data_IF_656997429110
#
_entry.id   IF_656997429110
#
_cell.length_a   1.000
_cell.length_b   1.000
_cell.length_c   1.000
_cell.angle_alpha   90.00
_cell.angle_beta   90.00
_cell.angle_gamma   90.00
#
_symmetry.space_group_name_H-M   'P 1'
#
loop_
_entity.id
_entity.type
_entity.pdbx_description
1 polymer ?
#
# COMPACT_ATOMS: atom_id res chain seq x y z
N UNK A 1 -29.96 -73.71 5.40
CA UNK A 1 -30.44 -72.47 5.98
C UNK A 1 -29.30 -71.99 4.53
N UNK A 2 -29.83 -71.01 3.79
CA UNK A 2 -29.01 -70.47 2.59
C UNK A 2 -28.39 -69.04 3.51
N UNK A 3 -27.16 -69.10 3.39
CA UNK A 3 -26.53 -68.21 3.59
C UNK A 3 -26.45 -66.76 2.59
N UNK A 4 -26.17 -66.19 3.57
CA UNK A 4 -26.63 -64.65 2.81
C UNK A 4 -25.47 -64.37 1.92
N UNK A 5 -25.91 -63.94 0.55
CA UNK A 5 -25.20 -63.89 -0.18
C UNK A 5 -24.14 -63.03 0.13
N UNK A 6 -24.55 -62.02 0.47
CA UNK A 6 -23.35 -60.37 0.90
C UNK A 6 -22.65 -61.43 1.97
N UNK A 7 -22.09 -62.26 2.56
CA UNK A 7 -21.54 -63.24 3.37
C UNK A 7 -20.39 -64.34 3.01
N UNK A 8 -21.67 -64.63 1.75
CA UNK A 8 -20.69 -65.21 0.53
C UNK A 8 -19.93 -64.98 0.24
N UNK A 9 -20.22 -63.11 -0.62
CA UNK A 9 -19.04 -62.57 -1.20
C UNK A 9 -17.89 -62.14 -0.27
N UNK A 10 -18.49 -61.74 0.82
CA UNK A 10 -17.28 -61.11 2.16
C UNK A 10 -16.60 -62.70 2.46
N UNK A 11 -16.79 -63.70 2.61
CA UNK A 11 -15.84 -64.77 2.78
C UNK A 11 -14.59 -65.24 1.70
N UNK A 12 -14.81 -64.55 0.31
CA UNK A 12 -13.97 -64.82 -0.13
C UNK A 12 -13.03 -63.89 -0.02
N UNK A 13 -12.81 -62.94 0.97
CA UNK A 13 -12.22 -61.57 0.90
C UNK A 13 -11.31 -62.12 2.23
N UNK A 14 -11.45 -63.01 3.28
CA UNK A 14 -11.20 -63.31 4.78
C UNK A 14 -9.74 -63.39 5.06
N UNK A 15 -8.85 -62.76 4.51
CA UNK A 15 -7.47 -62.14 5.01
C UNK A 15 -7.48 -60.62 5.20
N UNK A 16 -8.37 -60.26 5.01
CA UNK A 16 -8.09 -58.53 5.39
C UNK A 16 -8.89 -57.94 6.35
N UNK A 17 -8.28 -57.49 7.36
CA UNK A 17 -8.71 -56.32 8.43
C UNK A 17 -9.05 -55.10 8.05
N UNK A 18 -9.12 -55.50 6.52
CA UNK A 18 -9.21 -53.90 5.53
C UNK A 18 -11.08 -53.49 5.39
N UNK A 19 -11.90 -52.14 5.21
CA UNK A 19 -12.66 -52.46 5.03
C UNK A 19 -12.75 -52.71 3.32
N UNK A 20 -13.84 -53.61 2.98
CA UNK A 20 -14.04 -54.46 1.51
C UNK A 20 -14.90 -53.58 0.81
N UNK A 21 -14.63 -53.55 -0.31
CA UNK A 21 -15.99 -53.23 -1.50
C UNK A 21 -16.53 -53.75 -2.31
N UNK A 22 -17.75 -54.15 -2.20
CA UNK A 22 -18.50 -55.17 -2.32
C UNK A 22 -20.16 -54.56 -3.24
N UNK A 23 -19.80 -54.88 -4.62
CA UNK A 23 -20.62 -54.70 -5.71
C UNK A 23 -21.72 -55.74 -5.83
N UNK A 24 -22.99 -55.53 -5.71
CA UNK A 24 -23.97 -56.46 -5.85
C UNK A 24 -25.55 -55.95 -6.46
N UNK A 25 -26.12 -56.41 -6.98
CA UNK A 25 -27.33 -55.85 -7.70
C UNK A 25 -27.65 -54.23 -8.06
N UNK A 26 -25.80 -53.92 -8.69
CA UNK A 26 -25.75 -52.73 -9.30
C UNK A 26 -25.62 -51.40 -8.02
N UNK A 27 -25.26 -52.08 -7.04
CA UNK A 27 -25.23 -51.31 -5.59
C UNK A 27 -24.03 -51.61 -5.47
N UNK A 28 -23.23 -51.05 -4.73
CA UNK A 28 -21.70 -50.56 -4.06
C UNK A 28 -21.60 -50.93 -2.50
N UNK A 29 -20.91 -51.79 -1.52
CA UNK A 29 -21.46 -51.52 -0.04
C UNK A 29 -20.17 -51.53 0.48
N UNK A 30 -19.34 -51.24 1.29
CA UNK A 30 -18.58 -50.87 1.80
C UNK A 30 -18.64 -52.14 3.28
N UNK A 31 -18.56 -53.42 3.52
CA UNK A 31 -18.39 -54.32 4.43
C UNK A 31 -16.80 -53.99 5.27
N UNK A 32 -17.06 -54.51 6.85
CA UNK A 32 -16.47 -54.78 7.59
C UNK A 32 -16.96 -55.86 8.74
N UNK A 33 -15.94 -56.88 9.06
CA UNK A 33 -16.33 -57.91 9.74
C UNK A 33 -15.57 -58.09 11.47
N UNK A 34 -15.89 -58.23 12.10
CA UNK A 34 -15.62 -58.64 13.15
C UNK A 34 -15.69 -60.27 13.91
N UNK A 35 -14.48 -60.26 14.51
CA UNK A 35 -14.86 -61.94 15.25
C UNK A 35 -15.37 -61.96 16.78
N UNK A 36 -16.43 -62.01 17.47
CA UNK A 36 -16.21 -61.58 19.09
C UNK A 36 -16.43 -63.49 19.25
N UNK A 37 -15.59 -63.12 19.98
CA UNK A 37 -15.48 -65.46 20.38
C UNK A 37 -16.56 -66.10 19.76
N UNK A 38 -17.18 -66.90 19.88
CA UNK A 38 -17.94 -67.98 18.56
C UNK A 38 -18.85 -67.03 17.25
N UNK A 39 -19.12 -65.98 17.47
CA UNK A 39 -19.95 -64.92 16.73
C UNK A 39 -19.01 -64.33 15.66
N UNK A 40 -19.41 -64.30 14.60
CA UNK A 40 -19.20 -63.69 13.47
C UNK A 40 -19.70 -62.30 13.25
N UNK A 41 -19.38 -61.02 13.38
CA UNK A 41 -20.51 -60.04 12.99
C UNK A 41 -19.95 -59.26 11.76
N UNK A 42 -20.59 -59.10 10.67
CA UNK A 42 -20.47 -58.19 9.59
C UNK A 42 -21.85 -57.15 9.42
N UNK A 43 -20.83 -56.12 9.07
CA UNK A 43 -21.54 -54.80 9.19
C UNK A 43 -21.62 -54.46 7.90
N UNK A 44 -22.22 -54.01 6.99
CA UNK A 44 -22.45 -53.73 5.60
C UNK A 44 -23.15 -52.26 5.41
N UNK A 45 -22.78 -51.47 4.84
CA UNK A 45 -23.31 -50.04 5.03
C UNK A 45 -23.27 -49.62 3.15
N UNK A 46 -24.02 -49.20 2.46
CA UNK A 46 -23.98 -48.71 1.29
C UNK A 46 -23.36 -47.56 0.81
N UNK A 47 -22.65 -47.64 -0.18
CA UNK A 47 -21.90 -46.42 -0.24
C UNK A 47 -22.25 -45.26 -0.60
N UNK A 48 -23.88 -44.95 -1.26
CA UNK A 48 -24.63 -43.63 -0.93
C UNK A 48 -25.11 -43.18 0.40
N UNK A 49 -24.78 -43.92 1.23
CA UNK A 49 -24.91 -43.06 2.83
C UNK A 49 -23.54 -42.47 3.17
N UNK A 50 -22.37 -43.24 2.78
CA UNK A 50 -21.18 -42.99 3.32
C UNK A 50 -20.63 -41.52 2.25
N UNK A 51 -21.25 -41.20 1.11
CA UNK A 51 -20.70 -40.39 0.39
C UNK A 51 -22.03 -39.10 0.25
N UNK A 52 -23.14 -39.50 1.04
CA UNK A 52 -23.92 -38.15 1.09
C UNK A 52 -23.56 -36.93 2.48
N UNK A 53 -23.32 -37.67 3.25
CA UNK A 53 -22.71 -37.18 4.72
C UNK A 53 -21.28 -36.45 4.28
N UNK A 54 -20.29 -36.99 3.16
CA UNK A 54 -19.01 -36.30 2.86
C UNK A 54 -19.45 -35.14 1.82
N UNK A 55 -20.46 -35.45 1.08
CA UNK A 55 -21.15 -34.65 -0.06
C UNK A 55 -21.53 -33.32 0.72
N UNK A 56 -21.98 -33.50 1.91
CA UNK A 56 -22.42 -32.09 2.47
C UNK A 56 -21.93 -31.58 3.52
N UNK A 57 -20.59 -32.24 4.12
CA UNK A 57 -19.39 -31.74 4.61
C UNK A 57 -18.55 -30.56 3.78
N UNK A 58 -18.12 -31.25 2.35
CA UNK A 58 -17.86 -30.62 1.21
C UNK A 58 -18.67 -29.18 1.02
N UNK A 59 -19.77 -29.53 0.94
CA UNK A 59 -21.05 -28.43 0.39
C UNK A 59 -20.77 -26.97 1.49
N UNK A 60 -20.67 -27.54 2.74
CA UNK A 60 -20.48 -26.52 3.76
C UNK A 60 -19.09 -25.78 3.77
N UNK A 61 -18.14 -26.26 3.40
CA UNK A 61 -16.46 -26.14 3.10
C UNK A 61 -16.64 -25.11 2.23
N UNK A 62 -17.45 -25.47 1.42
CA UNK A 62 -17.31 -24.52 0.13
C UNK A 62 -17.86 -23.13 -0.18
N UNK A 63 -19.06 -23.77 0.84
CA UNK A 63 -19.48 -22.00 1.07
C UNK A 63 -18.83 -21.34 1.95
N UNK A 64 -18.50 -21.92 3.24
CA UNK A 64 -17.90 -20.79 4.09
C UNK A 64 -16.44 -20.06 3.44
N UNK A 65 -15.88 -21.04 2.67
CA UNK A 65 -14.58 -20.45 1.27
C UNK A 65 -15.23 -19.41 0.50
N UNK A 66 -16.68 -19.90 0.49
CA UNK A 66 -16.70 -18.25 -0.69
C UNK A 66 -17.48 -16.73 -0.05
N UNK A 67 -17.80 -17.69 1.34
CA UNK A 67 -18.14 -16.06 1.76
C UNK A 67 -16.92 -15.53 2.69
N UNK A 68 -15.91 -16.23 3.37
CA UNK A 68 -15.04 -15.83 3.59
C UNK A 68 -14.41 -14.84 2.66
N UNK A 69 -13.74 -15.47 1.24
CA UNK A 69 -13.37 -14.41 -0.08
C UNK A 69 -14.08 -13.53 -0.07
N UNK A 70 -15.85 -13.18 0.13
CA UNK A 70 -16.42 -12.32 -0.53
C UNK A 70 -16.47 -11.22 0.41
N UNK A 71 -16.14 -11.54 2.04
CA UNK A 71 -15.36 -10.54 2.98
C UNK A 71 -14.21 -9.93 2.85
N UNK A 72 -13.46 -10.62 2.29
CA UNK A 72 -11.80 -10.40 2.01
C UNK A 72 -12.56 -8.89 0.41
N UNK A 73 -12.99 -9.49 -0.14
CA UNK A 73 -13.17 -7.93 -1.42
C UNK A 73 -13.76 -7.01 -0.45
N UNK A 74 -14.49 -7.43 0.14
CA UNK A 74 -15.96 -6.23 0.27
C UNK A 74 -14.27 -5.50 1.57
N UNK A 75 -14.05 -5.58 2.09
CA UNK A 75 -12.57 -4.81 3.15
C UNK A 75 -11.79 -4.28 1.81
N UNK A 76 -11.44 -4.94 1.16
CA UNK A 76 -10.26 -4.30 0.40
C UNK A 76 -10.70 -3.14 -0.86
N UNK A 77 -12.03 -3.34 -0.87
CA UNK A 77 -12.80 -2.04 -1.81
C UNK A 77 -12.83 -1.15 -0.35
N UNK A 78 -13.14 -1.22 0.48
CA UNK A 78 -13.49 -0.09 1.40
C UNK A 78 -11.76 0.29 1.41
N UNK A 79 -10.75 -0.35 2.04
CA UNK A 79 -9.50 0.52 2.16
C UNK A 79 -8.80 1.19 0.78
N UNK A 80 -9.17 0.53 -0.36
CA UNK A 80 -8.72 1.28 -1.80
C UNK A 80 -9.54 2.16 -1.60
N UNK A 81 -11.30 2.12 -1.24
CA UNK A 81 -11.82 3.69 -1.47
C UNK A 81 -11.51 4.67 -0.88
N UNK A 82 -10.63 4.09 0.49
CA UNK A 82 -9.92 4.98 1.80
C UNK A 82 -9.42 5.50 1.16
N UNK A 83 -8.45 4.93 0.87
CA UNK A 83 -6.83 5.69 0.44
C UNK A 83 -6.74 6.62 -0.60
N UNK A 84 -7.74 6.07 -1.61
CA UNK A 84 -8.21 7.50 -3.06
C UNK A 84 -8.28 8.79 -2.26
N UNK A 85 -9.61 8.48 -1.51
CA UNK A 85 -10.26 9.52 -1.07
C UNK A 85 -9.07 10.46 0.06
N UNK A 86 -8.31 9.97 0.76
CA UNK A 86 -6.73 10.60 1.67
C UNK A 86 -6.08 10.98 0.42
N UNK A 87 -6.11 10.39 -0.71
CA UNK A 87 -5.04 10.88 -1.99
C UNK A 87 -5.63 11.89 -2.04
N UNK A 88 -6.62 12.21 -2.51
CA UNK A 88 -7.79 12.84 -3.12
C UNK A 88 -8.05 14.60 -2.37
N UNK A 89 -7.75 14.64 -0.36
CA UNK A 89 -7.90 15.40 -0.01
C UNK A 89 -6.34 15.74 0.22
N UNK A 90 -5.15 15.04 0.66
CA UNK A 90 -3.84 15.58 0.48
C UNK A 90 -3.91 16.17 -0.66
N UNK A 91 -3.98 16.00 -2.26
CA UNK A 91 -3.95 16.45 -3.43
C UNK A 91 -4.71 18.43 -3.27
N UNK A 92 -5.95 18.20 -3.03
CA UNK A 92 -6.93 19.75 -2.75
C UNK A 92 -6.20 20.67 -1.53
N UNK A 93 -5.52 19.89 -0.70
CA UNK A 93 -4.74 20.52 0.31
C UNK A 93 -3.46 21.29 -0.41
N UNK A 94 -2.50 20.70 -0.96
CA UNK A 94 -1.60 21.00 -1.77
C UNK A 94 -2.24 22.27 -2.69
N UNK A 95 -3.16 22.13 -3.30
CA UNK A 95 -4.05 22.67 -4.66
C UNK A 95 -4.31 24.11 -3.96
N UNK A 96 -4.97 23.95 -2.59
CA UNK A 96 -5.27 25.53 -1.82
C UNK A 96 -4.28 26.11 -1.64
N UNK A 97 -3.03 25.60 -0.63
CA UNK A 97 -1.84 26.02 -0.15
C UNK A 97 -0.97 26.42 -1.43
N UNK A 98 -1.04 26.13 -2.75
CA UNK A 98 -0.29 26.55 -4.12
C UNK A 98 -1.05 27.51 -4.74
N UNK A 99 -2.45 27.82 -4.35
CA UNK A 99 -2.96 29.00 -4.84
C UNK A 99 -2.52 30.49 -3.75
N UNK A 100 -1.86 30.18 -2.66
CA UNK A 100 -1.55 31.42 -1.86
C UNK A 100 0.20 31.80 -2.39
N UNK A 101 0.76 31.02 -2.87
CA UNK A 101 2.05 30.91 -3.56
C UNK A 101 2.14 31.20 -4.82
N UNK A 102 2.75 32.22 -4.91
CA UNK A 102 3.41 32.18 -6.89
C UNK A 102 4.06 31.18 -6.78
N UNK A 103 5.18 31.14 -5.87
CA UNK A 103 6.23 29.58 -6.57
C UNK A 103 6.02 29.06 -5.14
N UNK A 104 6.10 27.43 -5.51
CA UNK A 104 7.07 26.37 -4.21
C UNK A 104 7.22 25.90 -4.43
N UNK A 105 8.38 25.57 -4.02
CA UNK A 105 9.84 24.16 -4.38
C UNK A 105 10.36 23.74 -3.07
N UNK A 106 10.61 22.77 -3.20
CA UNK A 106 11.45 21.73 -1.87
C UNK A 106 13.13 21.39 -2.71
N UNK A 107 13.55 22.13 -1.85
CA UNK A 107 15.13 21.53 -1.65
C UNK A 107 15.29 20.67 -1.01
N UNK A 108 16.29 19.65 -1.30
CA UNK A 108 16.91 18.45 -0.94
C UNK A 108 18.34 19.20 -0.35
N UNK A 109 18.48 19.16 1.10
CA UNK A 109 19.95 19.68 1.32
C UNK A 109 21.08 19.36 1.28
N UNK A 110 20.58 17.71 1.21
CA UNK A 110 22.16 16.48 1.25
C UNK A 110 21.92 15.99 -0.27
N UNK A 111 20.92 15.58 -1.21
CA UNK A 111 20.80 16.00 -2.43
C UNK A 111 21.21 16.39 -3.62
N UNK A 112 21.23 17.88 -2.94
CA UNK A 112 21.68 18.61 -3.87
C UNK A 112 20.17 18.62 -5.11
N UNK A 113 19.27 18.61 -4.72
CA UNK A 113 18.21 18.42 -5.55
C UNK A 113 17.15 19.41 -4.83
N UNK A 114 16.21 19.66 -6.48
CA UNK A 114 15.52 20.64 -6.33
C UNK A 114 14.08 20.27 -7.13
N UNK A 115 12.86 20.61 -6.49
CA UNK A 115 11.79 19.81 -6.82
C UNK A 115 10.78 20.80 -7.23
N UNK A 116 10.31 21.10 -7.88
CA UNK A 116 9.35 22.01 -8.19
C UNK A 116 7.74 21.67 -7.90
N UNK A 117 6.95 22.25 -6.96
CA UNK A 117 5.61 22.26 -6.49
C UNK A 117 4.48 22.96 -7.85
N UNK A 118 4.61 24.01 -7.45
CA UNK A 118 4.30 25.25 -8.40
C UNK A 118 5.10 25.95 -8.48
N UNK A 119 5.58 27.35 -10.28
CA UNK A 119 6.50 27.98 -10.40
C UNK A 119 5.81 28.46 -11.53
N UNK A 120 5.79 29.87 -12.41
CA UNK A 120 5.80 30.54 -12.97
C UNK A 120 6.55 29.79 -14.14
N UNK A 121 6.33 30.17 -15.66
CA UNK A 121 7.09 29.38 -16.62
C UNK A 121 8.63 29.84 -16.78
N UNK A 122 8.99 31.30 -16.67
CA UNK A 122 10.33 31.72 -16.55
C UNK A 122 10.91 31.16 -15.94
N UNK A 123 10.38 30.64 -14.12
CA UNK A 123 11.55 29.89 -12.80
C UNK A 123 11.79 28.57 -13.53
N UNK A 124 10.54 27.83 -14.24
CA UNK A 124 9.99 26.45 -14.64
C UNK A 124 11.74 26.50 -15.81
N UNK A 125 11.67 27.18 -16.68
CA UNK A 125 12.37 27.10 -17.87
C UNK A 125 14.26 27.32 -16.99
N UNK A 126 14.39 27.99 -15.96
CA UNK A 126 15.69 28.23 -15.31
C UNK A 126 15.99 26.81 -15.04
N UNK A 127 15.25 26.51 -14.06
CA UNK A 127 15.28 24.69 -13.48
C UNK A 127 15.54 24.01 -14.23
N UNK A 128 15.03 23.94 -15.85
CA UNK A 128 15.51 22.57 -16.56
C UNK A 128 17.08 22.93 -17.35
N UNK A 129 17.47 24.31 -16.92
CA UNK A 129 19.03 24.61 -17.88
C UNK A 129 19.91 24.18 -16.67
N UNK A 130 19.51 24.23 -15.12
CA UNK A 130 20.83 23.67 -14.01
C UNK A 130 20.07 22.30 -13.42
N UNK A 131 21.23 21.97 -13.22
CA UNK A 131 21.34 20.91 -12.36
C UNK A 131 21.91 21.05 -10.99
N UNK A 132 20.93 20.51 -9.94
CA UNK A 132 21.30 21.32 -8.48
C UNK A 132 20.61 22.08 -7.99
N UNK A 133 20.23 21.87 -6.44
CA UNK A 133 19.34 23.17 -6.10
C UNK A 133 20.10 24.68 -5.68
N UNK A 134 21.85 24.25 -5.75
CA UNK A 134 22.21 25.55 -5.43
C UNK A 134 22.61 26.62 -6.68
N UNK A 135 22.42 25.94 -7.93
CA UNK A 135 22.97 26.42 -9.20
C UNK A 135 21.49 26.70 -9.11
N UNK A 136 20.13 25.99 -9.33
CA UNK A 136 18.85 26.63 -9.58
C UNK A 136 18.72 28.11 -8.68
N UNK A 137 18.85 27.89 -7.42
CA UNK A 137 18.70 29.10 -6.66
C UNK A 137 19.79 30.52 -7.08
N UNK A 138 20.46 29.89 -7.35
CA UNK A 138 21.39 31.24 -8.32
C UNK A 138 20.95 31.63 -8.94
N UNK A 139 20.84 31.22 -9.94
CA UNK A 139 20.30 31.74 -11.39
C UNK A 139 18.78 32.28 -10.96
N UNK A 140 18.05 31.70 -10.25
CA UNK A 140 16.57 32.22 -9.58
C UNK A 140 16.67 33.76 -9.00
N UNK A 141 18.01 33.80 -8.47
CA UNK A 141 18.25 35.09 -7.36
C UNK A 141 18.93 36.37 -9.10
N UNK A 142 19.50 35.17 -10.01
CA UNK A 142 20.45 36.58 -10.79
C UNK A 142 19.02 36.89 -11.93
N UNK A 143 18.62 36.17 -12.33
CA UNK A 143 17.65 36.50 -13.09
C UNK A 143 15.81 36.89 -12.71
N UNK A 144 15.30 36.47 -11.71
CA UNK A 144 14.05 37.00 -10.95
C UNK A 144 14.33 37.98 -10.11
N UNK A 145 14.98 37.92 -9.47
CA UNK A 145 15.31 38.90 -7.96
C UNK A 145 16.12 40.87 -8.69
N UNK A 146 15.39 41.85 -7.90
CA UNK A 146 15.80 42.79 -8.20
C UNK A 146 17.61 42.96 -7.58
N UNK A 147 17.90 43.66 -8.44
CA UNK A 147 19.11 44.18 -8.09
C UNK A 147 19.93 44.46 -6.56
N UNK A 148 18.90 45.17 -6.17
CA UNK A 148 19.57 45.79 -4.69
C UNK A 148 18.69 44.63 -3.69
N UNK A 149 18.22 43.58 -4.00
CA UNK A 149 18.15 42.65 -3.37
C UNK A 149 18.60 40.84 -3.36
N UNK A 150 19.57 41.19 -4.20
CA UNK A 150 20.21 40.14 -4.88
C UNK A 150 21.02 39.11 -4.00
N UNK A 151 22.13 40.32 -3.01
CA UNK A 151 22.45 39.98 -2.07
C UNK A 151 22.22 39.39 -0.42
N UNK A 152 21.17 39.54 -0.37
CA UNK A 152 20.42 39.39 0.66
C UNK A 152 19.42 38.04 0.56
N UNK A 153 19.31 37.88 -0.75
CA UNK A 153 18.26 36.89 -1.48
C UNK A 153 19.70 35.40 -1.42
N UNK A 154 20.84 35.45 -1.59
CA UNK A 154 21.96 35.05 -1.67
C UNK A 154 22.30 34.29 -0.61
N UNK A 155 22.10 35.38 0.72
CA UNK A 155 22.37 34.78 2.29
C UNK A 155 21.47 34.23 2.52
N UNK A 156 20.18 34.73 2.22
CA UNK A 156 18.83 34.24 2.37
C UNK A 156 18.55 32.54 2.21
N UNK A 157 19.26 32.36 1.10
CA UNK A 157 18.65 30.93 0.01
C UNK A 157 20.16 30.11 0.06
N UNK A 158 20.85 30.59 1.12
CA UNK A 158 22.49 29.87 1.18
C UNK A 158 22.03 28.74 2.10
N UNK A 159 22.06 27.39 1.20
CA UNK A 159 22.01 26.26 1.84
C UNK A 159 23.22 25.79 2.83
N UNK A 160 24.33 25.93 2.54
CA UNK A 160 24.87 25.76 3.58
C UNK A 160 24.81 26.23 5.24
N UNK A 161 24.47 27.25 5.38
CA UNK A 161 24.18 27.99 6.18
C UNK A 161 22.84 27.62 6.84
N UNK A 162 21.90 27.27 5.90
CA UNK A 162 20.63 26.78 5.81
C UNK A 162 20.25 26.38 7.24
N UNK A 163 20.93 25.11 7.52
CA UNK A 163 20.30 24.35 8.49
C UNK A 163 20.87 24.49 9.83
N UNK A 164 21.83 25.12 9.81
CA UNK A 164 21.93 25.84 11.06
C UNK A 164 21.27 27.12 11.66
N UNK A 165 20.60 27.90 10.52
CA UNK A 165 19.39 29.30 10.74
C UNK A 165 18.48 28.40 10.58
N UNK A 166 17.91 27.15 10.08
CA UNK A 166 16.25 26.68 10.87
C UNK A 166 16.80 26.34 11.60
N UNK A 167 17.62 25.57 12.45
CA UNK A 167 17.41 24.62 13.81
C UNK A 167 16.85 24.94 14.54
N UNK A 168 16.94 25.77 14.87
CA UNK A 168 15.92 26.58 16.00
C UNK A 168 14.74 27.43 16.02
N UNK A 169 14.34 27.42 14.61
CA UNK A 169 13.00 28.16 13.77
C UNK A 169 12.50 27.58 12.98
N UNK A 170 10.88 27.25 13.14
CA UNK A 170 10.20 26.88 11.89
C UNK A 170 10.52 27.76 10.85
N UNK A 171 10.44 28.60 10.10
CA UNK A 171 10.68 29.34 9.04
C UNK A 171 11.31 30.48 9.44
N UNK A 172 12.15 30.73 7.89
CA UNK A 172 12.67 32.08 7.85
C UNK A 172 12.29 32.73 6.58
N UNK A 173 12.03 34.57 7.34
CA UNK A 173 11.65 35.20 5.73
C UNK A 173 12.34 35.76 5.37
N UNK A 174 12.36 36.41 3.94
CA UNK A 174 12.63 37.44 3.15
C UNK A 174 11.94 37.93 2.73
N UNK A 175 11.86 39.19 2.92
CA UNK A 175 10.89 39.98 1.70
C UNK A 175 12.03 40.91 0.68
N UNK A 176 11.61 40.41 -0.72
CA UNK A 176 11.95 40.95 -2.09
C UNK A 176 11.27 41.82 -2.60
N UNK A 177 11.54 42.79 -3.67
CA UNK A 177 11.12 43.11 -4.74
C UNK A 177 11.78 42.38 -6.22
N UNK A 178 11.55 41.72 -7.24
CA UNK A 178 11.25 41.06 -8.60
C UNK A 178 11.88 42.35 -9.15
N UNK A 179 12.00 41.92 -10.79
CA UNK A 179 13.03 42.87 -11.76
C UNK A 179 12.00 43.26 -12.04
N UNK A 180 10.59 43.51 -12.00
CA UNK A 180 9.67 44.36 -12.34
C UNK A 180 8.96 45.35 -11.03
N UNK A 181 9.64 45.08 -10.00
CA UNK A 181 9.27 45.74 -8.78
C UNK A 181 8.27 45.76 -7.96
N UNK A 182 8.07 44.35 -8.22
CA UNK A 182 6.70 44.11 -7.73
C UNK A 182 7.13 43.15 -6.43
N UNK A 183 6.62 43.37 -5.21
CA UNK A 183 6.97 43.00 -3.57
C UNK A 183 6.79 41.67 -3.39
N UNK A 184 7.37 40.86 -2.81
CA UNK A 184 7.26 39.44 -2.93
C UNK A 184 7.87 39.25 -1.60
N UNK A 185 7.40 37.66 -1.19
CA UNK A 185 7.85 37.51 0.53
C UNK A 185 8.20 35.85 -0.02
N UNK A 186 9.69 35.47 0.04
CA UNK A 186 10.26 34.26 0.39
C UNK A 186 9.93 33.90 1.51
N UNK A 187 9.18 32.45 2.22
CA UNK A 187 9.28 31.46 3.04
C UNK A 187 10.23 30.54 3.10
N UNK A 188 10.94 30.50 3.72
CA UNK A 188 11.93 29.01 4.16
C UNK A 188 11.10 28.08 5.14
N UNK A 189 10.67 26.97 5.29
CA UNK A 189 9.94 26.52 6.01
C UNK A 189 10.44 24.72 6.21
N UNK A 190 11.33 24.17 7.27
CA UNK A 190 11.68 22.90 7.73
C UNK A 190 10.37 21.85 6.97
N UNK A 191 10.51 21.13 6.36
CA UNK A 191 9.55 20.46 5.21
C UNK A 191 9.84 18.86 6.11
N UNK A 192 11.33 18.44 6.67
CA UNK A 192 11.51 17.23 6.93
C UNK A 192 12.67 17.09 7.61
N UNK A 193 12.96 16.97 8.99
CA UNK A 193 13.74 16.61 9.81
C UNK A 193 14.00 15.14 10.41
N UNK A 194 15.16 14.43 9.94
CA UNK A 194 16.01 13.61 10.44
C UNK A 194 16.03 12.76 11.80
N UNK A 195 15.34 11.90 12.10
CA UNK A 195 16.07 11.19 14.27
C UNK A 195 17.33 11.53 14.67
N UNK A 196 18.18 12.67 13.55
CA UNK A 196 19.00 13.03 14.69
C UNK A 196 18.63 14.38 14.36
N UNK A 197 17.90 15.00 13.74
CA UNK A 197 17.92 16.37 13.68
C UNK A 197 18.13 17.39 13.14
N UNK A 198 18.49 17.00 12.00
CA UNK A 198 19.28 16.78 10.92
C UNK A 198 17.97 17.68 9.65
N UNK A 199 17.70 18.62 9.35
CA UNK A 199 16.99 19.01 8.47
C UNK A 199 17.43 18.52 6.89
N UNK A 200 16.80 17.43 6.31
CA UNK A 200 16.45 16.85 5.17
C UNK A 200 15.98 17.18 3.99
N UNK A 201 14.86 18.01 4.47
CA UNK A 201 14.35 19.21 2.78
C UNK A 201 13.48 20.46 3.69
N UNK A 202 13.84 21.41 2.75
CA UNK A 202 13.14 22.72 3.10
C UNK A 202 12.42 22.97 1.81
N UNK A 203 11.07 23.63 2.43
CA UNK A 203 10.10 24.08 1.17
C UNK A 203 10.29 25.40 1.37
N UNK A 204 10.95 25.97 0.03
CA UNK A 204 10.83 26.88 -0.31
C UNK A 204 9.53 28.16 -0.92
N UNK A 205 8.54 28.92 0.06
CA UNK A 205 7.14 29.55 -0.60
C UNK A 205 7.42 30.72 -0.86
N UNK A 206 7.25 31.24 -2.17
CA UNK A 206 6.90 32.76 -2.33
C UNK A 206 5.86 32.98 -2.71
N UNK A 207 5.40 34.30 -1.65
CA UNK A 207 4.20 35.37 -1.64
C UNK A 207 4.08 36.08 -2.34
N UNK A 208 2.89 36.85 -2.91
CA UNK A 208 3.27 38.54 -3.25
C UNK A 208 2.56 38.83 -2.12
#
# INVERSE_FOLDING_TARGET
MAENPYIQAFNSYQESKKLVRISKDGKVYYGKYAKCGQYSIYVFLPESEIFIERGMVMAYVAVFYLAAWFVLICVHRKLEKRRIVNLEYQHNIIDAISRIYVTNYVVDLKQDKFEIIRAPEQISQIAHHFKGARQITDAITQYCIGKDYQEGMREATNLDTLQERLRNKEYLNYTFQDTVGAWHMLTLCRKRVMANGEIETVDFCCSE
#
